data_IF_085762598828
#
_entry.id   IF_085762598828
#
_cell.length_a   1.000
_cell.length_b   1.000
_cell.length_c   1.000
_cell.angle_alpha   90.00
_cell.angle_beta   90.00
_cell.angle_gamma   90.00
#
_symmetry.space_group_name_H-M   'P 1'
#
loop_
_entity.id
_entity.type
_entity.pdbx_description
1 polymer ?
#
# COMPACT_ATOMS: atom_id res chain seq x y z
N UNK A 1 16.96 -14.20 5.46
CA UNK A 1 15.32 -14.06 5.06
C UNK A 1 14.42 -12.90 4.61
N UNK A 2 13.98 -13.59 2.67
CA UNK A 2 12.98 -12.66 2.16
C UNK A 2 11.78 -12.47 2.51
N UNK A 3 10.97 -11.52 2.92
CA UNK A 3 9.86 -11.60 3.25
C UNK A 3 9.48 -11.03 2.05
N UNK A 4 8.02 -11.46 1.44
CA UNK A 4 7.12 -11.03 0.36
C UNK A 4 5.53 -11.19 0.63
N UNK A 5 4.98 -9.97 0.55
CA UNK A 5 3.55 -9.85 0.52
C UNK A 5 3.13 -9.31 -1.52
N UNK A 6 2.32 -10.02 -1.69
CA UNK A 6 1.29 -9.86 -2.98
C UNK A 6 0.09 -9.25 -2.80
N UNK A 7 -0.36 -8.66 -3.19
CA UNK A 7 -1.92 -8.44 -3.30
C UNK A 7 -2.29 -7.83 -5.11
N UNK A 8 -3.89 -8.69 -5.24
CA UNK A 8 -4.16 -8.78 -6.62
C UNK A 8 -4.76 -7.10 -6.98
N UNK A 9 -4.58 -6.84 -8.21
CA UNK A 9 -5.37 -5.55 -9.00
C UNK A 9 -6.85 -5.80 -8.98
N UNK A 10 -7.25 -5.11 -9.37
CA UNK A 10 -8.74 -4.89 -9.60
C UNK A 10 -9.33 -3.98 -10.44
N UNK A 11 -10.36 -4.80 -11.25
CA UNK A 11 -11.42 -3.72 -12.03
C UNK A 11 -12.43 -3.45 -11.63
N UNK A 12 -12.82 -2.40 -11.61
CA UNK A 12 -14.27 -2.43 -11.98
C UNK A 12 -14.93 -2.18 -13.34
N UNK A 13 -16.47 -2.53 -13.11
CA UNK A 13 -17.67 -2.96 -14.40
C UNK A 13 -18.67 -2.26 -13.88
N UNK A 14 -18.88 -1.01 -13.24
CA UNK A 14 -19.94 -0.56 -12.68
C UNK A 14 -19.92 -0.13 -11.33
N UNK A 15 -20.78 1.01 -11.45
CA UNK A 15 -20.71 2.02 -10.08
C UNK A 15 -19.53 2.73 -9.67
N UNK A 16 -18.47 2.60 -10.05
CA UNK A 16 -17.34 3.77 -9.95
C UNK A 16 -18.22 4.76 -9.41
N UNK A 17 -17.46 5.68 -8.41
CA UNK A 17 -17.86 7.11 -8.25
C UNK A 17 -18.87 7.04 -6.93
N UNK A 18 -19.42 6.06 -6.84
CA UNK A 18 -20.89 6.29 -5.86
C UNK A 18 -20.11 5.57 -4.42
N UNK A 19 -18.67 4.62 -4.59
CA UNK A 19 -18.39 4.39 -3.50
C UNK A 19 -17.43 5.57 -2.92
N UNK A 20 -17.36 6.81 -3.23
CA UNK A 20 -16.71 8.30 -2.67
C UNK A 20 -17.39 9.24 -2.00
N UNK A 21 -16.92 9.97 -1.00
CA UNK A 21 -17.69 10.75 -0.05
C UNK A 21 -17.58 12.10 -0.99
N UNK A 22 -18.21 12.66 -1.39
CA UNK A 22 -19.66 12.42 0.01
C UNK A 22 -21.11 12.11 -0.12
N UNK A 23 -20.63 11.59 -1.76
CA UNK A 23 -21.68 10.10 -2.33
C UNK A 23 -21.89 9.49 -1.55
N UNK A 24 -21.47 8.65 -1.56
CA UNK A 24 -21.10 7.41 -0.88
C UNK A 24 -22.51 7.40 1.23
N UNK A 25 -21.62 8.50 1.64
CA UNK A 25 -22.25 9.24 2.79
C UNK A 25 -23.48 9.61 2.93
N UNK A 26 -24.44 10.03 1.62
CA UNK A 26 -25.41 10.72 1.29
C UNK A 26 -26.47 9.94 0.94
N UNK A 27 -25.82 9.09 0.11
CA UNK A 27 -27.22 8.41 -1.15
C UNK A 27 -26.81 6.71 -0.65
N UNK A 28 -25.59 6.26 0.06
CA UNK A 28 -25.39 4.99 -0.16
C UNK A 28 -24.67 4.94 -1.59
N UNK A 29 -23.78 4.07 -1.76
CA UNK A 29 -23.00 3.52 -2.45
C UNK A 29 -23.32 1.55 -2.97
N UNK A 30 -22.94 1.66 -4.75
CA UNK A 30 -22.72 0.11 -5.09
C UNK A 30 -21.96 -0.12 -6.19
N UNK A 31 -21.10 -0.65 -6.05
CA UNK A 31 -20.07 -0.87 -6.89
C UNK A 31 -20.16 -2.28 -7.10
N UNK A 32 -19.34 -3.37 -8.64
CA UNK A 32 -19.15 -4.04 -8.85
C UNK A 32 -17.80 -4.09 -9.48
N UNK A 33 -17.22 -5.15 -8.88
CA UNK A 33 -15.57 -5.05 -9.19
C UNK A 33 -15.44 -6.56 -9.11
N UNK A 34 -13.69 -7.28 -9.68
CA UNK A 34 -13.60 -8.37 -9.36
C UNK A 34 -12.27 -8.22 -9.30
N UNK A 35 -11.34 -8.73 -8.51
CA UNK A 35 -9.77 -9.03 -8.86
C UNK A 35 -9.28 -9.64 -9.94
N UNK A 36 -8.24 -9.47 -10.53
CA UNK A 36 -7.97 -9.96 -11.65
C UNK A 36 -6.52 -10.49 -11.68
N UNK A 37 -6.07 -11.54 -12.28
CA UNK A 37 -4.60 -12.14 -12.42
C UNK A 37 -3.27 -10.94 -13.07
N UNK A 38 -3.18 -10.13 -11.98
CA UNK A 38 -2.64 -8.92 -12.25
C UNK A 38 -1.99 -8.63 -10.27
N UNK A 39 -1.21 -8.45 -10.24
CA UNK A 39 -0.70 -8.36 -8.65
C UNK A 39 0.64 -7.39 -8.29
N UNK A 40 0.69 -6.36 -7.28
CA UNK A 40 1.63 -5.70 -6.69
C UNK A 40 2.46 -6.59 -5.67
N UNK A 41 3.90 -6.36 -5.96
CA UNK A 41 4.35 -7.24 -5.01
C UNK A 41 5.45 -6.48 -4.33
N UNK A 42 5.61 -6.42 -3.22
CA UNK A 42 6.38 -6.29 -1.89
C UNK A 42 7.32 -7.38 -1.80
N UNK A 43 8.88 -7.42 -1.64
CA UNK A 43 9.65 -7.54 -0.87
C UNK A 43 10.45 -7.32 -0.28
N UNK A 44 11.05 -8.00 1.05
CA UNK A 44 12.00 -7.13 2.23
C UNK A 44 12.80 -7.84 2.75
N UNK A 45 14.19 -7.48 2.42
CA UNK A 45 14.92 -8.22 2.81
C UNK A 45 15.56 -7.26 4.52
N UNK A 46 15.65 -7.80 5.39
CA UNK A 46 16.00 -6.66 6.68
C UNK A 46 17.68 -7.00 6.83
N UNK A 47 17.80 -5.98 7.37
CA UNK A 47 19.38 -4.99 7.47
C UNK A 47 19.67 -5.42 8.85
N UNK A 48 21.10 -5.44 8.99
CA UNK A 48 21.63 -5.45 10.79
C UNK A 48 22.09 -3.66 10.63
N UNK A 49 21.80 -2.89 9.33
CA UNK A 49 21.93 -1.51 10.04
C UNK A 49 20.55 -0.32 10.00
N UNK A 50 20.95 0.60 10.46
CA UNK A 50 19.60 1.77 10.38
C UNK A 50 19.51 2.57 9.40
N UNK A 51 19.63 1.89 8.09
CA UNK A 51 19.08 2.36 7.20
C UNK A 51 17.67 1.57 6.50
N UNK A 52 16.84 2.21 5.68
CA UNK A 52 15.94 1.72 4.86
C UNK A 52 16.02 2.16 4.07
N UNK A 53 16.29 1.49 2.45
CA UNK A 53 16.31 1.35 1.24
C UNK A 53 15.33 0.77 0.43
N UNK A 54 14.60 1.36 -0.46
CA UNK A 54 13.47 1.45 -0.75
C UNK A 54 14.01 1.41 -2.30
N UNK A 55 13.49 0.36 -3.34
CA UNK A 55 13.55 0.35 -4.66
C UNK A 55 12.06 0.26 -5.11
N UNK A 56 11.87 1.19 -5.75
CA UNK A 56 10.33 1.25 -6.50
C UNK A 56 10.85 0.88 -8.64
N UNK A 57 10.18 -0.23 -8.76
CA UNK A 57 10.58 -0.55 -10.29
C UNK A 57 10.11 -0.12 -10.97
N UNK A 58 8.52 0.35 -10.44
CA UNK A 58 7.43 1.43 -11.24
C UNK A 58 7.94 2.58 -11.79
N UNK A 59 8.57 3.08 -10.66
CA UNK A 59 8.66 4.61 -10.70
C UNK A 59 10.75 4.82 -11.23
N UNK A 60 11.05 3.67 -11.67
CA UNK A 60 13.13 3.51 -11.33
C UNK A 60 13.61 4.60 -10.31
N UNK A 61 13.02 4.30 -9.38
CA UNK A 61 13.77 4.86 -8.19
C UNK A 61 14.11 4.12 -7.22
N UNK A 62 15.40 4.65 -6.30
CA UNK A 62 15.56 4.12 -5.26
C UNK A 62 15.98 5.28 -4.07
N UNK A 63 14.98 5.21 -3.17
CA UNK A 63 14.94 6.27 -1.90
C UNK A 63 15.82 5.84 -0.64
N UNK A 64 16.60 6.33 -0.05
CA UNK A 64 17.19 6.10 1.52
C UNK A 64 16.81 6.76 2.53
N UNK A 65 16.12 5.66 3.34
CA UNK A 65 16.50 6.71 5.13
C UNK A 65 16.80 6.23 5.62
N UNK A 66 16.91 6.84 6.91
CA UNK A 66 17.29 6.41 8.30
C UNK A 66 16.62 5.54 9.06
N UNK A 67 16.46 4.98 9.78
CA UNK A 67 15.56 4.61 10.72
C UNK A 67 15.22 5.41 11.83
N UNK A 68 13.87 5.97 11.68
CA UNK A 68 13.16 6.62 12.98
C UNK A 68 12.12 6.64 13.39
N UNK A 69 11.74 7.58 14.34
CA UNK A 69 10.03 7.21 15.28
C UNK A 69 8.83 7.49 14.18
N UNK A 70 9.00 8.46 13.23
CA UNK A 70 8.40 8.73 12.40
C UNK A 70 8.92 9.16 11.25
N UNK A 71 8.21 8.73 10.27
CA UNK A 71 9.08 9.25 8.62
C UNK A 71 8.46 10.44 8.69
N UNK A 72 8.72 11.14 7.59
CA UNK A 72 8.43 12.37 7.02
C UNK A 72 7.65 12.38 5.48
N UNK A 73 6.61 12.65 4.87
CA UNK A 73 6.05 12.69 3.64
C UNK A 73 7.05 13.78 3.35
N UNK A 74 7.88 13.29 1.91
CA UNK A 74 8.28 14.26 1.10
C UNK A 74 7.92 14.06 -0.08
N UNK A 75 7.05 13.82 -0.46
CA UNK A 75 6.65 13.61 -1.49
C UNK A 75 7.46 12.60 -2.72
N UNK A 76 8.10 12.08 -2.24
CA UNK A 76 8.72 10.66 -3.22
C UNK A 76 8.16 9.20 -3.18
N UNK A 77 7.79 8.65 -2.31
CA UNK A 77 7.59 7.50 -1.86
C UNK A 77 6.68 7.36 -1.21
N UNK A 78 5.49 8.13 -0.72
CA UNK A 78 5.02 8.40 1.11
C UNK A 78 3.88 7.44 1.04
N UNK A 79 3.45 6.73 0.19
CA UNK A 79 3.02 5.66 0.79
C UNK A 79 4.09 4.71 1.29
N UNK A 80 5.43 4.36 0.93
CA UNK A 80 5.78 3.82 1.87
C UNK A 80 6.11 4.18 3.16
N UNK A 81 6.61 5.16 3.20
CA UNK A 81 6.81 6.13 4.74
C UNK A 81 5.25 5.69 5.54
N UNK A 82 4.50 6.25 5.13
CA UNK A 82 3.27 6.33 5.66
C UNK A 82 2.74 4.53 6.17
N UNK A 83 3.27 3.71 5.03
CA UNK A 83 3.18 2.01 5.90
C UNK A 83 4.23 1.62 7.05
N UNK A 84 5.46 2.49 6.42
CA UNK A 84 6.45 2.48 7.65
C UNK A 84 6.25 2.79 9.37
N UNK A 85 5.31 4.02 8.92
CA UNK A 85 4.88 4.34 9.87
C UNK A 85 3.66 4.14 10.54
N UNK A 86 2.40 3.57 9.99
CA UNK A 86 1.51 2.27 10.39
C UNK A 86 1.82 1.67 11.05
N UNK A 87 3.04 0.85 10.65
CA UNK A 87 3.54 -0.61 11.25
C UNK A 87 4.75 -0.27 11.95
N UNK A 88 4.98 0.51 12.03
CA UNK A 88 6.01 1.26 13.14
C UNK A 88 7.45 0.60 13.20
N UNK A 89 7.87 0.74 12.06
CA UNK A 89 9.29 -0.26 11.57
C UNK A 89 10.23 0.51 12.25
N UNK A 90 10.99 0.06 13.23
CA UNK A 90 12.18 0.54 13.52
C UNK A 90 13.34 -0.16 13.33
N UNK A 91 13.42 -0.98 12.06
CA UNK A 91 14.65 -2.00 11.82
C UNK A 91 15.10 -1.42 10.30
N UNK A 92 16.25 -1.45 10.30
CA UNK A 92 16.49 -1.33 8.55
C UNK A 92 16.25 -2.26 7.91
N UNK A 93 16.14 -2.52 6.88
CA UNK A 93 15.47 -3.21 5.74
C UNK A 93 15.71 -2.47 4.07
N UNK A 94 15.78 -3.56 3.18
CA UNK A 94 15.72 -3.40 2.05
C UNK A 94 14.21 -3.76 1.54
N UNK A 95 13.46 -2.54 0.80
CA UNK A 95 11.88 -2.46 0.41
C UNK A 95 11.71 -2.64 -1.32
N UNK A 96 11.53 -3.64 -2.19
CA UNK A 96 11.31 -4.17 -3.49
C UNK A 96 10.36 -4.18 -3.39
N UNK A 97 9.60 -2.92 -4.56
CA UNK A 97 8.13 -2.68 -4.84
C UNK A 97 8.51 -2.68 -6.40
N UNK A 98 7.15 -3.52 -7.13
CA UNK A 98 6.72 -4.52 -8.31
C UNK A 98 5.34 -4.12 -8.65
N UNK A 99 4.83 -3.40 -9.25
CA UNK A 99 2.97 -3.62 -10.24
C UNK A 99 3.65 -4.30 -11.54
N UNK A 100 2.28 -5.03 -11.62
CA UNK A 100 1.75 -5.85 -13.28
C UNK A 100 1.25 -5.30 -14.22
N UNK A 101 1.01 -3.50 -13.34
CA UNK A 101 0.48 -2.53 -14.40
C UNK A 101 0.89 -1.47 -13.73
N UNK A 102 0.78 -0.51 -14.85
CA UNK A 102 1.69 1.10 -14.47
C UNK A 102 0.82 1.60 -14.15
N UNK A 103 1.50 2.65 -12.68
CA UNK A 103 0.68 3.59 -12.15
C UNK A 103 -0.53 4.39 -13.18
N UNK A 104 -1.68 5.19 -12.49
CA UNK A 104 -2.48 4.91 -12.87
C UNK A 104 -3.66 4.92 -14.14
N UNK A 105 -3.01 3.42 -14.56
CA UNK A 105 -3.50 2.44 -15.38
C UNK A 105 -5.20 2.60 -14.65
N UNK A 106 -6.09 2.83 -13.34
CA UNK A 106 -7.05 2.69 -13.42
C UNK A 106 -7.47 1.24 -12.36
N UNK A 107 -6.72 0.73 -12.08
CA UNK A 107 -6.52 -0.78 -12.01
C UNK A 107 -6.34 -0.88 -10.27
N UNK A 108 -6.58 0.30 -9.73
CA UNK A 108 -6.04 0.35 -8.31
C UNK A 108 -4.60 0.05 -7.51
N UNK A 109 -4.22 0.16 -8.56
CA UNK A 109 -2.37 0.25 -8.23
C UNK A 109 -1.74 0.76 -6.72
N UNK A 110 -2.48 2.27 -6.62
CA UNK A 110 -1.71 2.74 -5.36
C UNK A 110 -2.25 1.72 -4.36
N UNK A 111 -3.88 1.49 -3.54
CA UNK A 111 -3.96 0.86 -2.87
C UNK A 111 -3.44 -0.57 -2.66
N UNK A 112 -3.24 -1.14 -4.22
CA UNK A 112 -3.02 -2.77 -4.01
C UNK A 112 -1.20 -2.80 -3.67
N UNK A 113 -0.28 -1.96 -4.09
CA UNK A 113 1.09 -1.79 -3.56
C UNK A 113 0.72 -1.45 -1.75
N UNK A 114 0.13 -0.49 -1.62
CA UNK A 114 0.08 -0.08 -0.07
C UNK A 114 -0.46 -1.40 0.62
N UNK A 115 -1.28 -2.67 0.26
CA UNK A 115 -1.70 -4.01 0.70
C UNK A 115 -0.60 -4.70 0.45
N UNK A 116 0.02 -4.98 -0.62
CA UNK A 116 1.57 -6.00 -0.77
C UNK A 116 2.29 -5.50 0.54
N UNK A 117 2.48 -3.96 0.37
CA UNK A 117 3.67 -3.60 1.55
C UNK A 117 3.22 -3.96 2.65
N UNK A 118 2.20 -3.54 3.41
CA UNK A 118 1.56 -3.89 4.44
C UNK A 118 1.32 -5.58 4.91
N UNK A 119 0.90 -6.32 4.23
CA UNK A 119 1.40 -7.67 4.49
C UNK A 119 2.97 -8.27 4.53
N UNK A 120 3.84 -8.04 3.92
CA UNK A 120 5.05 -8.25 4.05
C UNK A 120 5.26 -7.37 5.20
N UNK A 121 5.25 -6.49 5.80
CA UNK A 121 5.41 -5.59 7.27
C UNK A 121 4.81 -6.33 7.94
N UNK A 122 3.77 -6.85 7.94
CA UNK A 122 2.68 -7.41 9.06
C UNK A 122 3.44 -9.17 9.47
N UNK A 123 3.80 -9.13 7.89
CA UNK A 123 4.51 -10.96 8.45
C UNK A 123 6.02 -10.47 8.77
N UNK A 124 6.61 -9.55 8.51
CA UNK A 124 7.85 -9.38 9.08
C UNK A 124 7.67 -8.88 10.99
N UNK A 125 6.69 -8.61 11.27
CA UNK A 125 6.50 -8.36 12.63
C UNK A 125 6.04 -9.38 13.40
N UNK A 126 5.69 -10.23 12.27
CA UNK A 126 4.73 -11.25 13.40
C UNK A 126 3.08 -11.13 13.47
N UNK A 127 2.77 -9.74 12.83
CA UNK A 127 1.73 -9.71 13.25
C UNK A 127 0.79 -10.31 12.10
N UNK A 128 -0.50 -10.77 12.80
CA UNK A 128 -1.59 -11.48 11.71
C UNK A 128 -2.94 -10.51 11.56
N UNK A 129 -2.86 -10.14 10.84
CA UNK A 129 -4.22 -9.29 10.27
C UNK A 129 -5.16 -9.86 9.31
N UNK A 130 -6.54 -10.33 9.56
CA UNK A 130 -7.00 -10.81 8.45
C UNK A 130 -7.56 -9.80 7.39
N UNK A 131 -8.39 -10.49 6.81
CA UNK A 131 -8.47 -9.84 5.07
C UNK A 131 -9.31 -8.23 5.08
N UNK A 132 -10.02 -8.25 6.12
CA UNK A 132 -10.57 -7.00 6.48
C UNK A 132 -10.11 -5.91 7.33
N UNK A 133 -9.15 -6.41 8.07
CA UNK A 133 -8.20 -5.67 9.46
C UNK A 133 -7.05 -4.99 8.69
N UNK A 134 -7.05 -5.73 7.03
CA UNK A 134 -5.72 -5.32 6.48
C UNK A 134 -6.36 -4.20 5.66
N UNK A 135 -7.62 -4.07 5.04
CA UNK A 135 -8.19 -3.52 3.93
C UNK A 135 -8.53 -1.83 4.67
N UNK A 136 -9.19 -2.10 6.49
CA UNK A 136 -9.38 -1.09 7.22
C UNK A 136 -7.67 -0.41 7.40
N UNK A 137 -6.80 -0.95 7.86
CA UNK A 137 -5.23 -0.40 7.57
C UNK A 137 -4.91 0.23 6.35
N UNK A 138 -4.92 -0.41 5.70
CA UNK A 138 -4.67 0.28 4.28
C UNK A 138 -5.62 1.58 3.99
N UNK A 139 -7.17 1.31 4.00
CA UNK A 139 -7.76 2.75 3.64
C UNK A 139 -7.68 3.86 4.95
N UNK A 140 -7.42 3.25 6.26
CA UNK A 140 -6.35 4.39 7.19
C UNK A 140 -5.35 5.41 6.80
N UNK A 141 -4.26 4.53 6.26
CA UNK A 141 -2.81 5.11 6.03
C UNK A 141 -3.35 6.17 4.73
N UNK A 142 -3.95 5.42 3.42
CA UNK A 142 -4.03 6.28 2.43
C UNK A 142 -5.26 7.22 2.61
N UNK A 143 -6.17 7.24 3.08
CA UNK A 143 -7.30 8.10 3.17
C UNK A 143 -7.22 9.37 4.32
N UNK A 144 -6.90 8.82 5.57
CA UNK A 144 -6.51 9.62 6.74
C UNK A 144 -5.36 10.54 7.12
N UNK A 145 -4.30 9.65 6.86
CA UNK A 145 -2.50 9.62 6.42
C UNK A 145 -1.87 10.53 5.74
N UNK A 146 -2.53 10.29 4.32
CA UNK A 146 -1.41 10.46 3.25
C UNK A 146 -3.12 11.35 2.63
N UNK A 147 -3.65 11.41 2.61
CA UNK A 147 -5.19 12.45 1.97
C UNK A 147 -5.49 11.87 0.61
N UNK A 148 -4.72 10.77 0.22
CA UNK A 148 -5.43 10.41 -1.21
C UNK A 148 -6.99 9.89 -1.32
N UNK A 149 -7.22 10.88 -2.22
CA UNK A 149 -8.96 10.52 -2.90
C UNK A 149 -8.95 9.60 -3.21
N UNK A 150 -10.08 8.70 -3.11
CA UNK A 150 -10.60 7.27 -3.76
C UNK A 150 -11.35 6.94 -2.97
N UNK A 151 -12.32 5.86 -3.59
CA UNK A 151 -13.08 4.90 -3.06
C UNK A 151 -13.05 3.62 -2.06
N UNK A 152 -13.75 3.17 -1.78
CA UNK A 152 -13.67 2.27 -1.22
C UNK A 152 -13.68 0.74 -1.84
N UNK A 153 -13.29 0.82 -3.13
CA UNK A 153 -13.18 -0.53 -3.87
C UNK A 153 -11.78 -0.48 -3.94
N UNK A 154 -11.08 0.42 -3.72
CA UNK A 154 -9.20 0.56 -4.37
C UNK A 154 -8.57 -0.35 -2.96
#
# INVERSE_FOLDING_TARGET
MVIRGRAPLRVSFGGGGTDVAPFCEEQGGAIIGSTINKYAYCSIVPREDDQIIVHSLDFDMTVKYNVRENYVYDGRLDLVTAALNAMEIKKGCEVYLQCDAPPGSGLGTSSTVMVALLTAMARWKGVELDGYAMADLAYKVEREDLKIDGGYQD
#
